data_IF_575577841810
#
_entry.id   IF_575577841810
#
_cell.length_a   1.000
_cell.length_b   1.000
_cell.length_c   1.000
_cell.angle_alpha   90.00
_cell.angle_beta   90.00
_cell.angle_gamma   90.00
#
_symmetry.space_group_name_H-M   'P 1'
#
loop_
_entity.id
_entity.type
_entity.pdbx_description
1 polymer ?
#
# COMPACT_ATOMS: atom_id res chain seq x y z
N UNK A 1 -21.31 -4.01 20.31
CA UNK A 1 -20.89 -3.13 19.66
C UNK A 1 -19.03 -2.82 20.02
N UNK A 2 -18.60 -3.71 19.02
CA UNK A 2 -17.35 -3.74 18.64
C UNK A 2 -16.60 -2.28 18.02
N UNK A 3 -16.28 -1.30 18.93
CA UNK A 3 -15.77 -0.12 18.61
C UNK A 3 -15.19 0.64 19.11
N UNK A 4 -13.83 -0.18 19.99
CA UNK A 4 -12.88 0.50 20.91
C UNK A 4 -12.34 1.58 19.83
N UNK A 5 -11.27 2.64 20.35
CA UNK A 5 -10.50 3.17 19.60
C UNK A 5 -9.72 2.42 18.47
N UNK A 6 -9.37 2.61 17.64
CA UNK A 6 -8.53 2.60 16.81
C UNK A 6 -7.21 2.56 16.99
N UNK A 7 -6.64 1.14 17.00
CA UNK A 7 -5.28 1.32 17.95
C UNK A 7 -4.01 1.52 16.90
N UNK A 8 -3.78 2.01 16.02
CA UNK A 8 -2.78 2.36 15.12
C UNK A 8 -1.10 2.01 15.79
N UNK A 9 -0.73 0.72 14.83
CA UNK A 9 0.80 0.22 15.24
C UNK A 9 1.66 0.42 14.00
N UNK A 10 3.15 0.36 14.14
CA UNK A 10 3.52 -0.20 13.32
C UNK A 10 3.50 -1.32 12.10
N UNK A 11 3.17 -2.38 12.68
CA UNK A 11 2.03 -3.24 12.01
C UNK A 11 1.23 -3.32 11.35
N UNK A 12 0.38 -2.22 11.68
CA UNK A 12 -0.88 -2.38 11.32
C UNK A 12 -0.94 -2.01 10.38
N UNK A 13 -1.62 -3.44 9.22
CA UNK A 13 -1.75 -3.53 7.84
C UNK A 13 -2.70 -2.84 6.73
N UNK A 14 -2.75 -1.90 5.36
CA UNK A 14 -3.36 -0.99 5.11
C UNK A 14 -5.00 -2.04 4.67
N UNK A 15 -4.93 -3.22 4.32
CA UNK A 15 -5.98 -3.72 3.46
C UNK A 15 -6.89 -4.58 4.65
N UNK A 16 -6.29 -5.40 5.65
CA UNK A 16 -6.79 -6.12 6.89
C UNK A 16 -7.09 -5.70 7.71
N UNK A 17 -6.14 -4.74 8.19
CA UNK A 17 -6.40 -4.04 9.83
C UNK A 17 -7.28 -2.40 9.33
N UNK A 18 -6.29 -1.72 8.27
CA UNK A 18 -7.44 -0.20 8.27
C UNK A 18 -8.15 -0.49 7.24
N UNK A 19 -8.69 -1.55 6.74
CA UNK A 19 -9.76 -1.93 5.41
C UNK A 19 -9.54 -0.60 4.25
N UNK A 20 -8.14 -0.25 4.41
CA UNK A 20 -8.41 1.00 3.08
C UNK A 20 -7.53 0.26 1.59
N UNK A 21 -8.60 -0.34 0.78
CA UNK A 21 -8.46 -0.93 -0.21
C UNK A 21 -8.95 -0.45 -1.64
N UNK A 22 -8.78 -1.53 -2.57
CA UNK A 22 -9.44 -0.22 -4.11
C UNK A 22 -8.90 0.90 -4.09
N UNK A 23 -9.69 1.61 -5.08
CA UNK A 23 -9.47 2.99 -5.39
C UNK A 23 -8.77 3.97 -3.98
N UNK A 24 -9.51 3.57 -2.94
CA UNK A 24 -9.31 4.31 -1.37
C UNK A 24 -7.30 3.92 -1.88
N UNK A 25 -6.85 2.93 -1.90
CA UNK A 25 -5.65 2.56 -0.99
C UNK A 25 -4.69 3.28 -2.15
N UNK A 26 -5.30 3.32 -3.38
CA UNK A 26 -4.35 4.47 -3.83
C UNK A 26 -4.29 5.80 -4.09
N UNK A 27 -5.63 6.83 -3.80
CA UNK A 27 -5.87 7.90 -3.19
C UNK A 27 -5.08 8.21 -1.75
N UNK A 28 -5.15 7.04 -1.37
CA UNK A 28 -4.63 7.37 0.07
C UNK A 28 -2.83 7.27 -0.50
N UNK A 29 -2.15 6.87 -1.05
CA UNK A 29 -0.72 6.12 -1.18
C UNK A 29 -0.45 7.90 -1.93
N UNK A 30 -1.32 8.14 -2.78
CA UNK A 30 -0.72 9.84 -3.41
C UNK A 30 -0.86 10.92 -2.85
N UNK A 31 -2.26 10.66 -1.59
CA UNK A 31 -1.92 12.17 -0.94
C UNK A 31 -0.96 11.89 0.59
N UNK A 32 -0.59 10.63 0.88
CA UNK A 32 0.34 10.36 1.63
C UNK A 32 1.70 11.06 1.44
N UNK A 33 2.14 10.29 -0.19
CA UNK A 33 2.97 11.11 -0.86
C UNK A 33 2.97 12.54 -0.70
N UNK A 34 2.26 13.15 -1.50
CA UNK A 34 2.46 14.19 -1.29
C UNK A 34 2.19 15.21 -0.24
N UNK A 35 1.26 15.02 0.86
CA UNK A 35 1.59 15.23 2.39
C UNK A 35 2.79 14.77 3.11
N UNK A 36 3.51 14.18 3.14
CA UNK A 36 4.84 14.21 3.47
C UNK A 36 6.09 14.39 2.49
N UNK A 37 5.78 14.65 1.19
CA UNK A 37 7.04 14.73 0.43
C UNK A 37 7.96 13.51 0.05
N UNK A 38 7.08 12.48 0.04
CA UNK A 38 7.71 10.96 -0.35
C UNK A 38 7.81 10.82 -2.18
N UNK A 39 9.09 10.60 -2.73
CA UNK A 39 8.97 10.10 -3.97
C UNK A 39 8.33 8.92 -3.99
N UNK A 40 7.32 8.80 -4.94
CA UNK A 40 6.60 7.47 -5.16
C UNK A 40 6.78 7.25 -6.52
N UNK A 41 7.43 7.81 -7.48
CA UNK A 41 7.28 7.66 -9.03
C UNK A 41 7.37 5.93 -9.44
N UNK A 42 8.19 5.12 -8.29
CA UNK A 42 7.98 3.97 -8.82
C UNK A 42 7.79 2.92 -7.89
N UNK A 43 6.46 3.76 -7.22
CA UNK A 43 5.78 2.54 -6.54
C UNK A 43 4.92 1.31 -6.81
N UNK A 44 5.44 0.26 -6.15
CA UNK A 44 5.65 -1.15 -6.74
C UNK A 44 3.78 -1.34 -5.89
N UNK A 45 2.46 -0.77 -6.89
CA UNK A 45 1.35 -0.89 -6.38
C UNK A 45 0.68 -2.50 -6.33
N UNK A 46 1.28 -3.50 -7.28
CA UNK A 46 1.02 -4.74 -7.66
C UNK A 46 1.49 -5.90 -6.48
N UNK A 47 2.84 -5.37 -6.08
CA UNK A 47 3.46 -5.67 -4.69
C UNK A 47 2.63 -5.85 -3.79
N UNK A 48 1.97 -4.80 -3.23
CA UNK A 48 0.86 -4.49 -1.93
C UNK A 48 -0.41 -4.51 -2.19
N UNK A 49 -0.80 -4.55 -2.97
CA UNK A 49 -2.69 -4.55 -3.37
C UNK A 49 -3.26 -5.35 -4.48
N UNK A 50 -3.77 -6.06 -3.52
CA UNK A 50 -4.74 -7.14 -4.62
C UNK A 50 -4.72 -6.94 -6.27
N UNK A 51 -5.00 -8.09 -6.63
CA UNK A 51 -5.58 -7.60 -8.27
C UNK A 51 -6.75 -7.10 -8.25
N UNK A 52 -7.97 -7.47 -7.19
CA UNK A 52 -9.18 -6.59 -7.29
C UNK A 52 -9.55 -5.15 -7.17
N UNK A 53 -8.04 -4.42 -6.19
CA UNK A 53 -7.51 -3.05 -6.24
C UNK A 53 -7.53 -2.98 -7.26
N UNK A 54 -6.59 -3.63 -8.48
CA UNK A 54 -6.29 -3.17 -9.64
C UNK A 54 -7.15 -3.47 -10.64
N UNK A 55 -7.75 -4.11 -10.29
CA UNK A 55 -9.16 -4.61 -11.89
C UNK A 55 -10.29 -3.71 -11.74
N UNK A 56 -10.59 -3.20 -10.80
CA UNK A 56 -11.37 -2.37 -10.09
C UNK A 56 -11.04 -0.76 -10.95
N UNK A 57 -10.12 -0.42 -11.33
CA UNK A 57 -9.22 0.64 -11.43
C UNK A 57 -9.26 0.17 -13.17
N UNK A 58 -8.62 -0.89 -13.68
CA UNK A 58 -8.89 -1.23 -15.37
C UNK A 58 -10.11 -1.14 -15.64
N UNK A 59 -10.80 -1.85 -15.14
CA UNK A 59 -12.31 -2.00 -15.24
C UNK A 59 -13.12 0.04 -15.74
N UNK A 60 -12.64 0.76 -14.57
CA UNK A 60 -12.68 1.91 -15.05
C UNK A 60 -12.26 2.64 -15.82
N UNK A 61 -11.22 2.49 -16.26
CA UNK A 61 -10.34 2.72 -17.18
C UNK A 61 -10.61 2.08 -18.95
N UNK A 62 -11.40 1.54 -18.67
CA UNK A 62 -11.79 0.18 -19.86
C UNK A 62 -10.48 -0.21 -20.68
N UNK A 63 -9.40 -0.65 -19.49
CA UNK A 63 -8.10 -1.80 -20.14
C UNK A 63 -8.50 -2.85 -19.60
N UNK A 64 -9.58 -4.00 -20.29
CA UNK A 64 -9.29 -4.74 -20.00
C UNK A 64 -8.17 -6.01 -20.87
N UNK A 65 -7.31 -6.43 -19.67
CA UNK A 65 -6.46 -7.28 -20.19
C UNK A 65 -6.36 -8.92 -19.23
N UNK A 66 -5.96 -9.71 -20.39
CA UNK A 66 -5.80 -10.97 -20.09
C UNK A 66 -4.35 -11.54 -18.64
N UNK A 67 -5.30 -12.70 -17.85
CA UNK A 67 -4.88 -13.40 -17.01
C UNK A 67 -3.38 -12.93 -16.12
N UNK A 68 -2.74 -12.78 -15.83
CA UNK A 68 -1.17 -12.43 -15.19
C UNK A 68 -1.48 -13.77 -13.83
N UNK A 69 -0.09 -13.96 -14.09
CA UNK A 69 -0.16 -14.70 -12.82
C UNK A 69 -0.07 -13.95 -11.24
N UNK A 70 -0.88 -13.72 -10.70
CA UNK A 70 -0.73 -12.35 -9.59
C UNK A 70 0.65 -12.97 -8.65
N UNK A 71 1.40 -12.19 -8.29
CA UNK A 71 2.78 -12.18 -7.48
C UNK A 71 2.41 -12.57 -6.16
N UNK A 72 3.35 -12.89 -5.28
CA UNK A 72 2.77 -12.87 -3.70
C UNK A 72 2.62 -11.53 -3.36
N UNK A 73 1.54 -11.46 -2.58
CA UNK A 73 1.15 -9.78 -2.14
C UNK A 73 2.14 -9.83 -0.65
N UNK A 74 2.54 -8.52 -0.23
CA UNK A 74 3.47 -8.43 0.87
C UNK A 74 2.41 -7.19 1.47
N UNK A 75 1.94 -7.99 2.44
CA UNK A 75 0.86 -6.57 3.27
C UNK A 75 1.74 -5.27 3.73
N UNK A 76 0.92 -4.09 3.28
CA UNK A 76 2.02 -2.68 3.45
C UNK A 76 1.47 -2.41 4.83
N UNK A 77 2.28 -1.94 5.53
CA UNK A 77 1.95 -1.38 6.84
C UNK A 77 2.49 -0.07 7.12
N UNK A 78 1.88 0.43 8.25
CA UNK A 78 2.23 1.89 8.40
C UNK A 78 4.02 2.14 8.71
N UNK A 79 4.52 0.64 9.46
CA UNK A 79 5.92 0.87 9.34
C UNK A 79 6.83 1.27 8.29
N UNK A 80 6.54 0.41 7.02
CA UNK A 80 6.63 1.12 6.06
C UNK A 80 6.86 2.23 5.42
N UNK A 81 5.43 2.74 5.53
CA UNK A 81 5.48 3.93 5.08
C UNK A 81 6.14 5.05 6.12
N UNK A 82 6.35 4.57 7.50
CA UNK A 82 7.25 5.32 8.11
C UNK A 82 8.56 5.83 7.87
N UNK A 83 8.70 4.34 7.11
CA UNK A 83 10.65 4.16 6.93
C UNK A 83 10.70 4.58 5.34
N UNK A 84 9.66 5.33 4.98
CA UNK A 84 9.59 5.56 3.50
C UNK A 84 9.19 7.23 3.72
N UNK A 85 8.94 7.81 4.58
CA UNK A 85 9.01 9.29 5.18
C UNK A 85 10.57 9.52 5.35
N UNK A 86 11.10 8.56 6.30
CA UNK A 86 12.41 8.73 6.75
C UNK A 86 13.91 9.09 5.41
N UNK A 87 13.40 8.33 4.71
CA UNK A 87 14.14 7.99 3.60
C UNK A 87 13.78 9.07 2.27
N UNK A 88 12.55 9.89 2.66
CA UNK A 88 11.93 10.72 1.67
C UNK A 88 11.57 10.31 0.02
N UNK A 89 11.47 8.89 0.12
CA UNK A 89 11.21 8.16 -1.51
C UNK A 89 10.66 6.26 -1.20
N UNK A 90 10.30 5.74 -1.85
CA UNK A 90 9.94 4.65 -1.68
C UNK A 90 11.19 3.74 -2.08
N UNK A 91 11.61 3.15 -1.29
CA UNK A 91 12.67 1.92 -2.04
C UNK A 91 12.44 0.71 -1.69
N UNK A 92 11.40 -0.18 -1.92
CA UNK A 92 11.26 -1.56 -2.34
C UNK A 92 11.95 -2.27 -0.90
N UNK A 93 13.09 -2.81 -1.48
CA UNK A 93 14.42 -3.55 -0.69
C UNK A 93 14.29 -3.15 0.76
N UNK A 94 14.93 -1.95 0.60
CA UNK A 94 15.40 -1.14 2.01
C UNK A 94 14.12 -1.42 2.99
N UNK A 95 13.02 -1.40 2.32
CA UNK A 95 11.86 -0.53 3.41
C UNK A 95 11.13 -2.22 3.88
N UNK A 96 10.90 -3.28 2.84
CA UNK A 96 10.77 -4.43 3.28
C UNK A 96 11.64 -4.99 4.26
N UNK A 97 12.90 -5.17 3.48
CA UNK A 97 13.91 -5.30 4.58
C UNK A 97 13.74 -4.77 6.26
N UNK A 98 13.68 -3.61 6.18
CA UNK A 98 13.52 -3.08 7.34
C UNK A 98 12.44 -3.50 8.66
N UNK A 99 11.23 -3.99 7.65
CA UNK A 99 9.99 -3.80 8.62
C UNK A 99 9.76 -5.96 8.99
N UNK A 100 10.96 -6.21 8.11
CA UNK A 100 11.24 -7.75 8.40
C UNK A 100 12.72 -7.79 9.74
N UNK A 101 13.04 -6.64 10.40
CA UNK A 101 14.14 -6.95 11.21
C UNK A 101 13.51 -6.86 12.40
N UNK A 102 12.46 -6.96 12.85
CA UNK A 102 11.71 -6.60 14.25
C UNK A 102 11.29 -8.16 14.78
#
# INVERSE_FOLDING_TARGET
>A
MFGGPLKLTRDSRMEEDLRITGIDAIEFIDKWAETFGVDVTNFPYKRYFGPDTLDVVRSILGLFSSRYRDPELVSLTLGMLEEAMRLGRWDTEAIERAAHSE
#
